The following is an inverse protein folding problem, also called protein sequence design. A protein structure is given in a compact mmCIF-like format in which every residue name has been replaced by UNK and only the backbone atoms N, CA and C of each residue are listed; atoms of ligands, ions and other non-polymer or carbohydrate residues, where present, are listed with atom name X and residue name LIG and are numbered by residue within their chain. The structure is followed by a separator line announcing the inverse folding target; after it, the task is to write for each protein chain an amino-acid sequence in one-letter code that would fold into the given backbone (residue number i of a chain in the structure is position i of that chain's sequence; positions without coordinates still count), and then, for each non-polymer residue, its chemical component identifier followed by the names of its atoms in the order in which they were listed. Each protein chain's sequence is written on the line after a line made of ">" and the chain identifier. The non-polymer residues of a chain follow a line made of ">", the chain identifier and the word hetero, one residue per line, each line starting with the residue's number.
data_IF_039995397944
#
_entry.id   IF_039995397944
#
_cell.length_a   1.000
_cell.length_b   1.000
_cell.length_c   1.000
_cell.angle_alpha   90.00
_cell.angle_beta   90.00
_cell.angle_gamma   90.00
#
_symmetry.space_group_name_H-M   'P 1'
#
loop_
_entity.id
_entity.type
_entity.pdbx_description
1 polymer ?
#
# COMPACT_ATOMS: atom_id res chain seq x y z
N UNK A 1 22.47 4.74 11.71
CA UNK A 1 23.39 5.23 12.62
C UNK A 1 23.34 4.82 13.77
N UNK A 2 24.05 4.69 14.48
CA UNK A 2 24.97 3.63 16.00
C UNK A 2 24.23 4.43 17.12
N UNK A 3 23.83 5.52 16.94
CA UNK A 3 23.31 6.58 18.34
C UNK A 3 22.40 7.41 17.95
N UNK A 4 21.42 7.10 17.35
CA UNK A 4 19.71 7.39 17.66
C UNK A 4 19.65 9.23 17.36
N UNK A 5 21.03 9.99 16.24
CA UNK A 5 21.02 11.11 16.32
C UNK A 5 19.94 11.56 15.04
N UNK A 6 18.97 11.97 15.08
CA UNK A 6 18.07 12.54 13.84
C UNK A 6 19.20 13.34 13.21
N UNK A 7 19.55 12.98 11.63
CA UNK A 7 19.61 13.31 10.62
C UNK A 7 18.59 13.96 10.32
N UNK A 8 18.13 15.79 10.07
CA UNK A 8 17.55 16.04 9.11
C UNK A 8 18.05 16.18 8.15
N UNK A 9 18.07 15.57 6.64
CA UNK A 9 18.45 15.83 5.59
C UNK A 9 17.29 16.80 4.84
N UNK A 10 17.44 17.80 4.87
CA UNK A 10 16.76 18.76 3.97
C UNK A 10 16.74 18.79 3.19
N UNK A 11 15.18 18.67 2.64
CA UNK A 11 14.83 18.11 1.09
C UNK A 11 13.79 19.38 1.11
N UNK A 12 14.63 19.92 1.03
CA UNK A 12 13.71 21.38 1.01
C UNK A 12 12.27 21.38 -0.21
N UNK A 13 12.20 20.57 -0.74
CA UNK A 13 10.89 19.99 -1.67
C UNK A 13 10.26 19.70 -0.60
N UNK A 14 10.36 18.82 -0.02
CA UNK A 14 9.49 18.00 1.25
C UNK A 14 9.05 19.04 2.54
N UNK A 15 9.67 20.20 2.83
CA UNK A 15 9.85 21.20 3.92
C UNK A 15 7.95 21.16 3.65
N UNK A 16 7.38 21.24 4.89
CA UNK A 16 6.05 21.60 5.58
C UNK A 16 4.76 20.27 4.26
N UNK A 17 5.25 19.47 3.81
CA UNK A 17 4.64 18.65 3.08
C UNK A 17 4.21 17.49 4.32
N UNK A 18 2.72 16.91 4.14
CA UNK A 18 2.54 15.79 5.13
C UNK A 18 3.00 14.49 4.28
N UNK A 19 4.15 13.78 4.55
CA UNK A 19 4.31 12.28 4.14
C UNK A 19 2.93 11.36 4.75
N UNK A 20 3.00 10.48 3.67
CA UNK A 20 1.83 9.33 3.73
C UNK A 20 2.46 7.99 3.72
N UNK A 21 3.59 7.54 2.81
CA UNK A 21 4.20 6.37 2.71
C UNK A 21 6.04 6.54 2.55
N UNK A 22 7.03 6.04 3.15
CA UNK A 22 8.19 5.90 2.65
C UNK A 22 8.36 4.39 2.35
N UNK A 23 8.86 4.24 1.34
CA UNK A 23 9.09 2.89 0.67
C UNK A 23 10.56 2.61 0.25
N UNK A 24 11.20 2.15 0.29
CA UNK A 24 12.89 1.25 -0.19
C UNK A 24 12.61 0.72 -1.45
N UNK A 25 12.74 1.02 -2.73
CA UNK A 25 12.92 0.07 -4.05
C UNK A 25 13.98 -0.88 -3.95
N UNK A 26 13.86 -1.99 -4.57
CA UNK A 26 15.17 -2.87 -4.94
C UNK A 26 16.70 -2.32 -5.21
N UNK A 27 16.41 -1.17 -5.58
CA UNK A 27 17.52 -0.13 -6.30
C UNK A 27 17.84 0.71 -5.11
N UNK A 28 17.22 0.48 -4.03
CA UNK A 28 18.14 1.37 -3.07
C UNK A 28 17.25 2.99 -2.58
N UNK A 29 16.52 3.37 -3.88
CA UNK A 29 16.37 4.64 -3.81
C UNK A 29 14.52 4.62 -2.73
N UNK A 30 14.54 5.68 -2.39
CA UNK A 30 13.50 5.59 -1.01
C UNK A 30 12.39 6.54 -2.04
N UNK A 31 10.93 6.32 -2.00
CA UNK A 31 9.71 6.90 -2.51
C UNK A 31 9.00 7.02 -1.80
N UNK A 32 8.94 8.20 -1.54
CA UNK A 32 8.09 9.12 -0.80
C UNK A 32 6.87 9.32 -1.27
N UNK A 33 5.62 9.03 -1.08
CA UNK A 33 3.97 9.15 -1.20
C UNK A 33 3.91 10.22 -0.30
N UNK A 34 2.83 11.28 -0.85
CA UNK A 34 2.67 12.50 -0.16
C UNK A 34 1.26 13.21 -0.10
N UNK A 35 0.56 13.80 0.85
CA UNK A 35 -0.51 14.17 0.71
C UNK A 35 -0.64 15.99 0.21
N UNK A 36 -0.88 15.80 -1.06
CA UNK A 36 -1.36 16.84 -2.15
C UNK A 36 -0.20 17.40 -2.47
N UNK A 37 1.35 16.93 -2.50
CA UNK A 37 2.52 17.11 -3.27
C UNK A 37 3.21 16.13 -4.60
N UNK A 38 2.21 14.79 -4.19
CA UNK A 38 2.79 14.01 -5.24
C UNK A 38 3.56 13.03 -4.72
N UNK A 39 4.32 12.49 -5.52
CA UNK A 39 5.48 11.30 -5.25
C UNK A 39 7.10 11.87 -5.41
N UNK A 40 7.79 11.54 -4.07
CA UNK A 40 9.27 11.58 -4.99
C UNK A 40 9.99 10.66 -4.88
N UNK A 41 10.55 10.95 -5.46
CA UNK A 41 12.00 9.63 -5.62
C UNK A 41 13.40 10.26 -5.04
N UNK A 42 13.88 9.51 -4.09
CA UNK A 42 15.60 9.82 -3.67
C UNK A 42 16.16 8.94 -4.10
N UNK A 43 17.14 8.87 -5.23
CA UNK A 43 17.64 8.35 -5.15
C UNK A 43 18.78 8.12 -4.30
N UNK A 44 19.83 6.87 -4.68
CA UNK A 44 20.46 6.35 -3.66
C UNK A 44 21.88 7.41 -3.63
N UNK A 45 22.24 7.94 -4.61
CA UNK A 45 23.04 8.81 -5.26
C UNK A 45 22.84 10.38 -4.67
N UNK A 46 21.70 10.36 -3.86
CA UNK A 46 21.27 12.15 -3.37
C UNK A 46 20.17 12.60 -4.42
N UNK A 47 20.42 12.40 -5.46
CA UNK A 47 18.95 12.59 -6.47
C UNK A 47 17.59 12.84 -6.10
N UNK A 48 17.09 14.01 -6.38
CA UNK A 48 15.38 13.64 -5.98
C UNK A 48 14.92 14.15 -7.53
N UNK A 49 13.89 13.61 -7.86
CA UNK A 49 12.98 13.75 -8.58
C UNK A 49 11.27 13.31 -7.63
N UNK A 50 10.95 14.30 -8.63
CA UNK A 50 8.90 14.37 -8.31
C UNK A 50 8.28 14.35 -9.24
N UNK A 51 7.48 13.43 -9.04
CA UNK A 51 5.75 12.66 -9.88
C UNK A 51 5.08 13.32 -9.34
N UNK A 52 4.09 14.48 -10.35
CA UNK A 52 2.71 15.22 -10.10
C UNK A 52 1.96 14.95 -11.87
N UNK A 53 0.80 15.71 -11.79
CA UNK A 53 0.05 15.57 -12.81
C UNK A 53 0.83 16.24 -14.15
N UNK A 54 1.77 16.64 -13.98
CA UNK A 54 2.72 17.18 -15.36
C UNK A 54 3.41 16.01 -15.69
N UNK A 55 3.67 15.37 -15.01
CA UNK A 55 4.69 13.86 -15.81
C UNK A 55 3.94 12.81 -15.59
N UNK A 56 2.52 12.68 -15.48
CA UNK A 56 1.25 11.72 -16.09
C UNK A 56 1.06 11.42 -14.62
N UNK A 57 1.03 11.60 -13.68
CA UNK A 57 0.51 10.50 -12.20
C UNK A 57 -1.19 11.68 -12.63
N UNK A 58 -1.83 10.24 -11.71
CA UNK A 58 -3.40 10.80 -12.19
C UNK A 58 -3.81 11.88 -10.97
N UNK A 59 -3.18 12.02 -9.53
CA UNK A 59 -3.40 12.86 -8.81
C UNK A 59 -2.46 13.28 -8.29
N UNK A 60 -2.68 13.87 -6.98
CA UNK A 60 -1.73 14.84 -6.19
C UNK A 60 -1.67 13.73 -4.44
N UNK A 61 -2.50 13.57 -4.28
CA UNK A 61 -2.37 13.06 -2.96
C UNK A 61 -2.16 11.11 -3.28
N UNK A 62 -1.16 10.35 -2.71
CA UNK A 62 -0.93 9.18 -2.56
C UNK A 62 -0.28 8.43 -1.57
N UNK A 63 -1.21 7.26 -0.81
CA UNK A 63 -1.00 6.84 0.31
C UNK A 63 0.06 5.61 0.47
N UNK A 64 0.11 4.62 -0.86
CA UNK A 64 1.06 3.60 -1.08
C UNK A 64 1.80 3.20 -1.61
N UNK A 65 2.96 3.00 -1.83
CA UNK A 65 4.00 2.52 -2.70
C UNK A 65 4.26 0.84 -2.43
N UNK A 66 4.28 0.56 -3.67
CA UNK A 66 4.61 -1.05 -4.07
C UNK A 66 5.31 -1.06 -5.26
N UNK A 67 6.86 -1.57 -5.29
CA UNK A 67 7.70 -2.33 -6.45
C UNK A 67 6.91 -3.63 -6.80
N UNK A 68 7.06 -3.52 -8.08
CA UNK A 68 6.10 -4.93 -8.30
C UNK A 68 7.31 -6.18 -8.83
N UNK A 69 7.17 -7.13 -9.31
CA UNK A 69 7.87 -7.86 -9.67
C UNK A 69 9.10 -7.83 -10.91
N UNK A 70 8.27 -6.84 -11.56
CA UNK A 70 9.23 -6.19 -12.73
C UNK A 70 9.30 -5.02 -12.92
N UNK A 71 9.74 -4.51 -11.06
CA UNK A 71 10.55 -3.31 -10.99
C UNK A 71 9.37 -1.61 -11.30
N UNK A 72 8.19 -2.23 -12.04
CA UNK A 72 7.29 -1.03 -11.66
C UNK A 72 7.02 -0.38 -10.29
N UNK A 73 7.29 0.78 -10.15
CA UNK A 73 6.63 1.27 -9.00
C UNK A 73 4.87 1.86 -8.79
N UNK A 74 4.48 0.87 -7.95
CA UNK A 74 3.13 1.05 -8.24
C UNK A 74 2.98 2.25 -7.13
N UNK A 75 2.17 3.36 -7.50
CA UNK A 75 1.66 4.13 -6.15
C UNK A 75 0.25 4.16 -5.97
N UNK A 76 -0.19 4.50 -5.27
CA UNK A 76 -1.82 4.44 -4.82
C UNK A 76 -2.63 5.29 -4.10
N UNK A 77 -3.96 6.39 -4.16
CA UNK A 77 -4.36 6.94 -3.26
C UNK A 77 -5.97 7.35 -3.65
N UNK A 78 -6.10 8.88 -3.63
CA UNK A 78 -7.13 8.83 -3.83
C UNK A 78 -7.92 9.10 -5.43
N UNK A 79 -6.83 9.39 -6.08
CA UNK A 79 -6.91 9.22 -7.72
C UNK A 79 -7.11 7.99 -8.05
N UNK A 80 -7.43 6.78 -7.67
CA UNK A 80 -6.69 5.44 -8.00
C UNK A 80 -5.35 5.08 -8.01
N UNK A 81 -4.87 4.51 -8.87
CA UNK A 81 -3.32 4.09 -9.12
C UNK A 81 -2.54 4.66 -10.07
N UNK A 82 -0.99 4.82 -10.05
CA UNK A 82 -0.17 4.91 -10.94
C UNK A 82 0.86 4.23 -11.37
N UNK A 83 0.93 3.74 -12.12
CA UNK A 83 2.42 2.97 -12.78
C UNK A 83 3.52 3.49 -13.48
N UNK A 84 4.70 4.00 -12.10
CA UNK A 84 5.98 4.35 -12.88
C UNK A 84 7.02 3.20 -13.43
N UNK A 85 7.42 3.21 -14.65
CA UNK A 85 7.96 2.03 -14.71
C UNK A 85 9.65 2.79 -14.61
N UNK A 86 10.50 2.32 -15.09
CA UNK A 86 12.37 2.03 -15.07
C UNK A 86 12.69 3.56 -16.11
N UNK A 87 11.42 3.62 -17.42
CA UNK A 87 11.76 4.74 -18.37
C UNK A 87 11.41 5.87 -17.54
N UNK A 88 10.84 6.39 -16.41
CA UNK A 88 9.72 7.18 -16.27
C UNK A 88 8.79 7.42 -16.95
N UNK A 89 8.52 6.21 -17.61
CA UNK A 89 6.83 6.20 -18.54
C UNK A 89 5.76 6.00 -17.70
N UNK A 90 4.55 6.37 -17.50
CA UNK A 90 3.52 6.37 -16.09
C UNK A 90 2.27 5.84 -17.09
N UNK A 91 1.42 4.90 -16.60
CA UNK A 91 0.63 5.08 -16.66
C UNK A 91 -0.53 4.34 -15.42
N UNK A 92 -2.26 4.73 -15.99
CA UNK A 92 -2.96 4.89 -14.24
C UNK A 92 -4.33 4.39 -14.78
N UNK A 93 -5.00 3.85 -13.79
CA UNK A 93 -5.99 3.18 -13.07
C UNK A 93 -6.75 4.04 -12.36
N UNK A 94 -7.19 4.91 -13.04
CA UNK A 94 -8.15 5.90 -12.44
C UNK A 94 -9.32 5.41 -11.24
N UNK A 95 -9.89 6.13 -10.20
CA UNK A 95 -11.02 6.01 -9.96
C UNK A 95 -12.22 5.92 -10.07
N UNK A 96 -12.51 6.15 -11.48
CA UNK A 96 -13.72 6.04 -12.43
C UNK A 96 -13.73 4.53 -12.94
N UNK A 97 -12.88 3.52 -12.90
CA UNK A 97 -12.58 2.15 -12.40
C UNK A 97 -13.02 1.69 -11.55
N UNK A 98 -12.23 2.02 -10.29
CA UNK A 98 -12.39 1.57 -8.91
C UNK A 98 -13.52 1.75 -7.90
N UNK A 99 -13.97 2.59 -8.41
CA UNK A 99 -15.36 3.55 -7.53
C UNK A 99 -14.81 3.90 -5.85
N UNK A 100 -13.36 3.98 -5.66
CA UNK A 100 -13.00 4.14 -4.31
C UNK A 100 -11.40 4.86 -4.22
N UNK A 101 -11.12 5.09 -3.09
CA UNK A 101 -9.55 5.56 -3.09
C UNK A 101 -9.31 4.12 -2.48
N UNK A 102 -7.74 4.27 -2.77
CA UNK A 102 -7.38 2.92 -2.44
C UNK A 102 -6.48 3.12 -1.48
N UNK A 103 -6.13 2.30 -0.24
CA UNK A 103 -5.24 2.59 0.67
C UNK A 103 -4.13 1.71 0.87
N UNK A 104 -4.18 0.67 0.76
CA UNK A 104 -2.99 0.00 0.22
C UNK A 104 -3.16 -1.08 -0.98
N UNK A 105 -1.78 -1.55 -1.13
CA UNK A 105 -1.68 -2.32 -2.16
C UNK A 105 -1.11 -3.73 -2.17
N UNK A 106 -0.50 -4.33 -2.41
CA UNK A 106 -0.07 -5.68 -2.59
C UNK A 106 -0.10 -6.56 -4.09
N UNK A 107 1.34 -7.00 -4.19
CA UNK A 107 1.18 -7.96 -5.68
C UNK A 107 1.37 -9.38 -5.00
N UNK A 108 0.64 -10.39 -4.84
CA UNK A 108 1.47 -11.94 -4.99
C UNK A 108 2.05 -12.31 -6.08
N UNK A 109 2.73 -13.91 -5.68
CA UNK A 109 3.23 -14.53 -6.49
C UNK A 109 3.34 -14.15 -8.15
N UNK A 110 1.78 -14.60 -8.42
CA UNK A 110 1.20 -14.89 -9.48
C UNK A 110 0.53 -13.43 -10.39
N UNK A 111 1.38 -12.28 -9.81
CA UNK A 111 1.46 -10.99 -10.82
C UNK A 111 0.26 -10.20 -10.05
N UNK A 112 -0.82 -11.21 -9.58
CA UNK A 112 -1.97 -10.58 -9.54
C UNK A 112 -2.03 -9.24 -8.56
N UNK A 113 -2.66 -7.70 -8.43
CA UNK A 113 -2.68 -6.65 -7.74
C UNK A 113 -3.18 -6.73 -7.30
N UNK A 114 -3.69 -7.03 -5.82
CA UNK A 114 -5.03 -6.39 -4.72
C UNK A 114 -4.67 -5.14 -4.36
N UNK A 115 -6.08 -4.50 -4.57
CA UNK A 115 -5.89 -2.54 -4.10
C UNK A 115 -6.72 -3.04 -2.88
N UNK A 116 -6.43 -2.99 -1.68
CA UNK A 116 -7.53 -3.04 -0.70
C UNK A 116 -8.26 -0.54 -0.60
N UNK A 117 -9.25 -0.66 -0.52
CA UNK A 117 -10.10 0.35 -1.18
C UNK A 117 -10.52 1.10 0.47
N UNK A 118 -11.05 2.11 0.65
CA UNK A 118 -11.65 2.54 1.15
C UNK A 118 -13.26 2.56 1.12
N UNK A 119 -14.22 1.51 1.13
CA UNK A 119 -15.42 1.08 1.23
C UNK A 119 -15.80 0.45 -0.06
N UNK A 120 -14.83 0.22 -0.91
CA UNK A 120 -15.12 -0.90 -1.58
C UNK A 120 -14.69 -2.24 -1.73
N UNK A 121 -14.30 -3.04 -0.63
CA UNK A 121 -13.19 -3.80 -0.30
C UNK A 121 -11.91 -4.21 -1.19
N UNK A 122 -11.39 -5.23 -1.68
CA UNK A 122 -10.33 -5.38 -2.48
C UNK A 122 -10.53 -5.83 -3.94
N UNK A 123 -9.88 -4.85 -4.92
CA UNK A 123 -10.17 -5.03 -6.20
C UNK A 123 -9.01 -5.73 -6.62
N UNK A 124 -8.88 -6.35 -7.80
CA UNK A 124 -8.43 -7.93 -8.63
C UNK A 124 -7.94 -7.04 -9.41
N UNK A 125 -6.68 -6.92 -10.30
CA UNK A 125 -6.02 -6.43 -10.71
C UNK A 125 -5.19 -7.51 -11.42
N UNK A 126 -5.34 -7.59 -12.87
CA UNK A 126 -4.41 -8.56 -13.61
C UNK A 126 -3.96 -7.62 -15.43
N UNK A 127 -3.03 -7.80 -15.63
CA UNK A 127 -2.43 -7.30 -16.68
C UNK A 127 -3.14 -5.86 -17.01
N UNK A 128 -3.12 -5.31 -16.28
CA UNK A 128 -3.90 -3.55 -15.83
C UNK A 128 -4.88 -3.31 -15.96
N UNK A 129 -5.71 -4.62 -16.02
CA UNK A 129 -6.90 -4.53 -15.91
C UNK A 129 -7.84 -4.76 -14.17
N UNK A 130 -9.26 -4.54 -14.38
CA UNK A 130 -9.75 -4.75 -12.83
C UNK A 130 -10.60 -6.19 -13.44
N UNK A 131 -10.25 -7.06 -12.77
CA UNK A 131 -10.81 -8.80 -13.48
C UNK A 131 -11.75 -8.81 -11.97
N UNK A 132 -12.04 -8.34 -11.11
CA UNK A 132 -13.12 -8.80 -9.75
C UNK A 132 -12.52 -8.25 -8.50
N UNK A 133 -13.35 -8.52 -7.42
CA UNK A 133 -13.33 -7.11 -6.55
C UNK A 133 -14.01 -8.46 -5.04
N UNK A 134 -13.18 -8.12 -3.95
CA UNK A 134 -13.60 -9.14 -3.15
C UNK A 134 -14.52 -8.07 -1.78
N UNK A 135 -15.67 -8.40 -1.56
CA UNK A 135 -16.48 -7.82 -0.94
C UNK A 135 -16.90 -8.43 0.62
N UNK A 136 -17.66 -8.18 1.18
CA UNK A 136 -18.66 -8.65 2.49
C UNK A 136 -19.13 -10.34 1.81
N UNK A 137 -19.60 -10.61 1.01
CA UNK A 137 -20.22 -11.53 0.47
C UNK A 137 -19.47 -12.55 -0.35
N UNK A 138 -17.74 -12.05 -0.21
CA UNK A 138 -16.69 -13.18 -0.44
C UNK A 138 -15.98 -13.64 1.09
N UNK A 139 -16.28 -12.86 2.29
CA UNK A 139 -16.18 -13.06 3.73
C UNK A 139 -15.25 -12.45 3.91
N UNK A 140 -15.28 -10.80 3.54
CA UNK A 140 -14.60 -9.66 4.38
C UNK A 140 -15.52 -9.38 5.56
N UNK A 141 -15.02 -8.64 6.39
CA UNK A 141 -15.97 -7.89 7.45
C UNK A 141 -16.14 -6.68 7.24
N UNK A 142 -15.21 -6.08 6.69
CA UNK A 142 -15.95 -4.41 6.31
C UNK A 142 -15.05 -4.43 4.89
N UNK A 143 -15.20 -3.59 3.72
CA UNK A 143 -15.21 -3.48 2.97
C UNK A 143 -13.88 -1.78 2.84
N UNK A 144 -13.72 -1.38 4.08
CA UNK A 144 -12.36 -0.64 4.63
C UNK A 144 -11.14 -1.67 4.80
N UNK A 145 -10.47 -1.59 3.92
CA UNK A 145 -9.36 -1.83 4.04
C UNK A 145 -8.26 -1.30 3.90
N UNK A 146 -7.34 -1.30 5.02
CA UNK A 146 -6.23 -0.65 6.03
C UNK A 146 -5.44 -0.72 5.18
N UNK A 147 -5.08 -2.59 5.62
CA UNK A 147 -3.19 -2.60 4.70
C UNK A 147 -3.64 -4.36 4.45
N UNK A 148 -2.94 -4.78 3.66
CA UNK A 148 -2.19 -6.36 3.04
C UNK A 148 -0.71 -6.51 3.12
N UNK A 149 -0.96 -7.60 3.75
CA UNK A 149 0.38 -8.75 4.25
C UNK A 149 0.49 -10.34 3.60
N UNK A 150 1.66 -10.77 2.57
CA UNK A 150 1.54 -11.40 2.81
C UNK A 150 2.19 -12.22 4.05
N UNK A 151 1.22 -13.61 4.16
CA UNK A 151 1.86 -14.50 5.03
C UNK A 151 3.45 -14.45 4.78
N UNK A 152 4.09 -15.41 6.05
CA UNK A 152 5.29 -15.62 5.63
C UNK A 152 5.67 -17.02 5.20
N UNK A 153 4.61 -17.64 5.05
CA UNK A 153 4.77 -19.19 4.59
C UNK A 153 4.52 -19.01 2.99
N UNK A 154 3.80 -18.00 2.76
CA UNK A 154 3.59 -17.93 1.47
C UNK A 154 2.24 -19.01 1.42
N UNK A 155 1.37 -18.89 2.29
CA UNK A 155 0.03 -19.64 2.20
C UNK A 155 -1.34 -18.70 2.09
N UNK A 156 -0.75 -17.30 2.15
CA UNK A 156 -2.45 -16.71 2.01
C UNK A 156 -1.73 -15.12 2.16
N UNK A 157 -2.55 -14.18 2.34
CA UNK A 157 -2.70 -13.09 2.45
C UNK A 157 -3.42 -12.46 3.95
N UNK A 158 -2.81 -11.55 5.01
CA UNK A 158 -3.59 -11.20 6.28
C UNK A 158 -4.15 -9.74 5.64
N UNK A 159 -5.28 -9.41 5.77
CA UNK A 159 -5.90 -8.73 5.41
C UNK A 159 -6.78 -7.69 7.03
N UNK A 160 -5.91 -6.48 6.89
CA UNK A 160 -6.62 -5.58 7.98
C UNK A 160 -7.65 -4.55 7.43
N UNK A 161 -9.18 -4.83 8.18
CA UNK A 161 -10.04 -4.11 7.90
C UNK A 161 -10.49 -2.75 9.08
N UNK A 162 -11.25 -2.26 8.71
CA UNK A 162 -11.92 -1.50 9.92
C UNK A 162 -11.68 -1.81 11.01
N UNK A 163 -12.36 -2.79 11.00
CA UNK A 163 -13.02 -3.97 12.29
C UNK A 163 -12.30 -5.04 12.81
N UNK A 164 -11.69 -5.77 11.91
CA UNK A 164 -11.00 -7.29 12.22
C UNK A 164 -9.66 -7.45 11.28
N UNK A 165 -9.04 -8.48 11.58
CA UNK A 165 -8.54 -8.86 10.82
C UNK A 165 -8.80 -10.30 9.95
N UNK A 166 -8.63 -10.39 8.52
CA UNK A 166 -9.04 -11.58 7.75
C UNK A 166 -7.90 -12.32 7.40
N UNK A 167 -8.03 -13.48 7.18
CA UNK A 167 -6.85 -14.24 5.85
C UNK A 167 -7.53 -14.58 4.76
N UNK A 168 -7.14 -14.73 3.70
CA UNK A 168 -7.44 -14.96 2.30
C UNK A 168 -6.00 -15.71 2.06
N UNK A 169 -6.55 -17.05 1.92
CA UNK A 169 -5.86 -18.17 1.25
C UNK A 169 -5.63 -18.06 -0.29
N UNK A 170 -4.67 -18.92 -0.58
CA UNK A 170 -4.35 -19.38 -2.06
C UNK A 170 -5.54 -19.75 -2.75
N UNK A 171 -6.74 -20.36 -2.15
CA UNK A 171 -7.70 -20.74 -3.17
C UNK A 171 -8.68 -19.30 -2.97
N UNK A 172 -7.90 -17.74 -2.38
CA UNK A 172 -9.11 -16.80 -2.69
C UNK A 172 -10.06 -17.12 -1.68
N UNK A 173 -10.41 -18.15 -0.38
CA UNK A 173 -11.05 -18.70 0.48
C UNK A 173 -10.96 -17.07 1.70
N UNK A 174 -12.11 -16.57 1.94
CA UNK A 174 -11.72 -15.15 3.03
C UNK A 174 -12.32 -15.38 4.20
N UNK A 175 -11.30 -15.81 5.37
CA UNK A 175 -12.00 -15.82 7.21
C UNK A 175 -11.76 -14.76 7.36
N UNK A 176 -12.53 -14.53 8.82
CA UNK A 176 -12.43 -13.31 9.86
C UNK A 176 -11.66 -14.39 11.12
N UNK A 177 -10.54 -14.08 11.40
CA UNK A 177 -9.54 -14.09 12.26
C UNK A 177 -10.17 -13.85 13.60
N UNK A 178 -10.06 -12.27 13.41
CA UNK A 178 -10.80 -11.79 14.85
C UNK A 178 -10.46 -10.53 14.67
N UNK A 179 -11.97 -10.03 15.40
CA UNK A 179 -12.70 -8.67 15.37
C UNK A 179 -11.90 -8.06 16.51
N UNK A 180 -12.08 -6.61 15.82
CA UNK A 180 -11.17 -5.66 16.89
C UNK A 180 -12.51 -4.08 16.93
N UNK A 181 -13.36 -4.50 17.84
CA UNK A 181 -14.10 -3.41 18.68
C UNK A 181 -13.64 -1.75 18.08
N UNK A 182 -13.98 -1.09 17.47
CA UNK A 182 -13.85 -0.02 17.84
C UNK A 182 -12.02 0.82 17.89
N UNK A 183 -11.26 0.70 17.01
CA UNK A 183 -9.80 1.16 16.82
C UNK A 183 -9.90 1.56 15.34
N UNK A 184 -9.77 2.53 15.12
CA UNK A 184 -9.17 3.53 14.07
C UNK A 184 -7.91 3.44 13.74
N UNK A 185 -7.31 2.94 13.04
CA UNK A 185 -5.48 2.81 12.32
C UNK A 185 -4.89 1.76 12.62
N UNK A 186 -5.10 0.90 11.91
CA UNK A 186 -4.28 -0.64 12.45
C UNK A 186 -3.26 -0.75 11.34
N UNK A 187 -2.15 -0.83 11.71
CA UNK A 187 -0.85 -1.43 10.78
C UNK A 187 -1.10 -3.09 11.53
N UNK A 188 -0.19 -3.99 10.02
CA UNK A 188 0.36 -5.46 10.24
C UNK A 188 1.31 -5.05 9.54
N UNK A 189 2.65 -6.12 10.60
CA UNK A 189 4.23 -6.48 10.39
C UNK A 189 4.04 -7.88 10.58
N UNK A 190 5.02 -8.49 9.78
CA UNK A 190 5.17 -9.74 9.81
C UNK A 190 6.99 -9.73 10.70
N UNK A 191 6.43 -10.48 11.70
CA UNK A 191 7.86 -10.68 12.53
C UNK A 191 8.78 -12.15 12.31
N UNK A 192 9.09 -12.13 13.26
CA UNK A 192 10.39 -13.50 13.09
C UNK A 192 9.24 -14.35 13.30
N UNK A 193 9.62 -15.70 13.56
CA UNK A 193 9.24 -16.93 14.20
C UNK A 193 7.58 -16.87 14.10
N UNK A 194 7.32 -16.42 12.60
CA UNK A 194 5.83 -17.03 12.17
C UNK A 194 4.56 -15.51 12.92
N UNK A 195 5.74 -14.87 13.93
CA UNK A 195 4.60 -13.93 14.70
C UNK A 195 4.23 -12.67 13.76
N UNK A 196 2.72 -12.22 14.00
CA UNK A 196 2.15 -10.93 13.40
C UNK A 196 1.70 -10.11 14.63
N UNK A 197 2.69 -8.90 14.23
CA UNK A 197 2.52 -7.78 14.86
C UNK A 197 0.96 -6.66 14.19
N UNK A 198 0.06 -7.00 15.04
CA UNK A 198 -0.63 -5.52 14.57
C UNK A 198 -0.84 -4.77 15.61
N UNK A 199 -0.88 -3.68 14.77
CA UNK A 199 -0.84 -1.79 15.62
C UNK A 199 -1.84 -1.36 15.69
N UNK A 200 -2.61 -0.92 16.27
CA UNK A 200 -3.63 -0.26 16.56
C UNK A 200 -3.53 1.26 17.97
N UNK A 201 -4.59 1.60 17.54
CA UNK A 201 -4.56 2.79 18.70
C UNK A 201 -4.37 2.17 20.47
N UNK A 202 -5.07 0.88 20.61
CA UNK A 202 -5.19 0.38 21.80
C UNK A 202 -3.41 -0.10 22.25
N UNK A 203 -2.61 -0.31 21.10
CA UNK A 203 -1.36 -0.96 21.65
C UNK A 203 -1.44 -2.17 20.34
N UNK A 204 0.07 -2.83 20.75
CA UNK A 204 0.70 -3.79 20.09
C UNK A 204 -0.38 -5.08 20.72
N UNK A 205 -0.77 -5.61 19.23
CA UNK A 205 -0.82 -7.19 19.61
C UNK A 205 0.13 -7.76 18.85
N UNK A 206 -0.06 -9.53 19.23
CA UNK A 206 0.36 -10.29 19.05
C UNK A 206 0.06 -11.52 18.33
N UNK A 207 -0.42 -12.03 17.29
CA UNK A 207 -1.20 -12.75 16.89
C UNK A 207 -0.03 -14.27 16.21
#
# INVERSE_FOLDING_TARGET
>A
NTKGRCITPVIDALNGVRIRCIKEDSKGNLWICTSGAGVYKLTIDGGVKKYDKSNGLNGELYRTVTELSDNTILVAGDSGMSFIKDDDSVYNIGTQMINSKVLCTLQADDKTIFAGTDGNGIEVIRDGVIVGNFGKNEGLSSEVILRMVEDSSGDGIFIVTSNSICYMDKTQNIRVLKNFPYYNNYDIVNGKDDMLFVLSSAGIFVV
#
